data_IF_142246138186
#
_entry.id   IF_142246138186
#
_cell.length_a   1.000
_cell.length_b   1.000
_cell.length_c   1.000
_cell.angle_alpha   90.00
_cell.angle_beta   90.00
_cell.angle_gamma   90.00
#
_symmetry.space_group_name_H-M   'P 1'
#
loop_
_entity.id
_entity.type
_entity.pdbx_description
1 polymer ?
#
# COMPACT_ATOMS: atom_id res chain seq x y z
N UNK A 1 13.42 -34.24 27.01
CA UNK A 1 14.20 -34.17 25.88
C UNK A 1 13.28 -33.23 25.18
N UNK A 2 13.76 -32.11 25.36
CA UNK A 2 13.19 -30.77 24.55
C UNK A 2 12.82 -31.16 22.87
N UNK A 3 11.77 -30.52 22.53
CA UNK A 3 11.56 -30.92 21.40
C UNK A 3 12.34 -30.25 20.34
N UNK A 4 12.95 -31.01 19.12
CA UNK A 4 14.03 -30.17 18.11
C UNK A 4 12.44 -29.17 17.59
N UNK A 5 11.48 -28.96 17.52
CA UNK A 5 10.48 -28.00 17.05
C UNK A 5 10.34 -26.88 17.82
N UNK A 6 10.44 -27.13 19.20
CA UNK A 6 10.14 -25.73 20.01
C UNK A 6 11.02 -24.95 19.75
N UNK A 7 12.30 -24.69 18.99
CA UNK A 7 13.06 -23.69 18.69
C UNK A 7 12.72 -23.04 17.27
N UNK A 8 11.73 -23.70 16.46
CA UNK A 8 11.47 -22.98 14.92
C UNK A 8 10.14 -22.25 15.09
N UNK A 9 10.53 -21.44 14.87
CA UNK A 9 9.34 -20.24 14.74
C UNK A 9 8.78 -20.71 13.02
N UNK A 10 7.89 -20.87 12.96
CA UNK A 10 7.13 -20.80 11.63
C UNK A 10 6.43 -20.08 11.20
N UNK A 11 5.88 -18.78 11.91
CA UNK A 11 5.79 -18.03 11.51
C UNK A 11 4.24 -17.71 12.07
N UNK A 12 3.38 -17.04 11.65
CA UNK A 12 2.14 -16.71 12.11
C UNK A 12 0.91 -17.23 11.31
N UNK A 13 -0.12 -18.03 11.29
CA UNK A 13 -1.00 -18.34 10.55
C UNK A 13 -1.70 -17.12 9.92
N UNK A 14 -2.03 -16.11 9.71
CA UNK A 14 -1.93 -15.31 8.68
C UNK A 14 -1.17 -14.53 8.46
N UNK A 15 -1.04 -13.90 7.15
CA UNK A 15 -0.01 -13.04 6.19
C UNK A 15 -0.21 -11.49 6.98
N UNK A 16 -1.18 -10.90 7.15
CA UNK A 16 -1.68 -10.08 7.39
C UNK A 16 -1.18 -9.50 9.32
N UNK A 17 -1.39 -10.61 9.71
CA UNK A 17 -0.59 -10.81 11.78
C UNK A 17 1.24 -10.82 12.08
N UNK A 18 2.00 -11.65 10.70
CA UNK A 18 3.24 -11.84 10.70
C UNK A 18 3.88 -10.98 10.27
N UNK A 19 4.70 -10.12 11.27
CA UNK A 19 5.43 -8.96 11.08
C UNK A 19 6.74 -9.43 10.28
N UNK A 20 7.54 -11.19 10.53
CA UNK A 20 8.65 -11.62 10.05
C UNK A 20 8.11 -11.79 8.26
N UNK A 21 6.80 -11.98 8.23
CA UNK A 21 6.52 -12.23 6.47
C UNK A 21 7.59 -11.80 5.28
N UNK A 22 8.11 -10.76 5.25
CA UNK A 22 8.78 -9.94 4.19
C UNK A 22 10.23 -10.72 4.20
N UNK A 23 10.36 -11.32 5.50
CA UNK A 23 11.97 -11.72 5.40
C UNK A 23 11.78 -13.21 4.38
N UNK A 24 10.74 -14.04 4.54
CA UNK A 24 10.87 -15.41 4.17
C UNK A 24 9.63 -15.25 2.64
N UNK A 25 9.31 -14.26 2.30
CA UNK A 25 8.33 -14.09 1.17
C UNK A 25 9.34 -14.02 -0.29
N UNK A 26 9.15 -14.80 -0.80
CA UNK A 26 10.26 -14.79 -2.60
C UNK A 26 9.40 -14.41 -3.15
N UNK A 27 9.31 -13.26 -4.30
CA UNK A 27 8.64 -12.54 -5.69
C UNK A 27 9.24 -13.52 -6.45
N UNK A 28 8.77 -14.15 -7.28
CA UNK A 28 9.66 -14.72 -8.92
C UNK A 28 9.43 -13.75 -9.73
N UNK A 29 9.32 -12.55 -9.57
CA UNK A 29 9.05 -11.94 -10.42
C UNK A 29 7.80 -11.39 -11.00
N UNK A 30 6.47 -11.85 -10.31
CA UNK A 30 5.52 -11.24 -10.61
C UNK A 30 5.14 -10.32 -10.23
N UNK A 31 5.65 -9.70 -9.36
CA UNK A 31 5.35 -7.76 -9.02
C UNK A 31 5.66 -7.20 -9.98
N UNK A 32 7.07 -7.51 -10.12
CA UNK A 32 7.59 -6.66 -11.37
C UNK A 32 6.73 -6.67 -12.68
N UNK A 33 6.29 -8.00 -13.23
CA UNK A 33 5.70 -7.74 -14.71
C UNK A 33 4.35 -7.53 -14.28
N UNK A 34 3.61 -7.04 -13.30
CA UNK A 34 2.50 -6.75 -12.84
C UNK A 34 2.28 -5.19 -12.85
N UNK A 35 3.67 -4.49 -12.82
CA UNK A 35 4.16 -3.20 -12.27
C UNK A 35 4.15 -2.16 -13.57
N UNK A 36 5.22 -3.40 -14.38
CA UNK A 36 5.27 -3.07 -15.43
C UNK A 36 4.32 -2.89 -16.70
N UNK A 37 2.60 -3.59 -16.40
CA UNK A 37 2.14 -3.67 -17.48
C UNK A 37 1.30 -2.60 -17.69
N UNK A 38 0.84 -1.74 -18.63
CA UNK A 38 0.19 -0.19 -18.94
C UNK A 38 -0.73 0.13 -18.54
N UNK A 39 -1.43 -1.38 -17.34
CA UNK A 39 -3.15 -0.99 -17.33
C UNK A 39 -3.41 -1.60 -16.11
N UNK A 40 -4.75 -1.44 -15.66
CA UNK A 40 -4.83 -2.04 -14.08
C UNK A 40 -4.87 -3.67 -14.57
N UNK A 41 -4.25 -4.36 -13.17
CA UNK A 41 -4.55 -5.34 -13.56
C UNK A 41 -5.22 -5.88 -12.27
N UNK A 42 -5.54 -7.11 -12.21
CA UNK A 42 -6.47 -7.42 -11.04
C UNK A 42 -5.89 -8.99 -10.43
N UNK A 43 -5.14 -9.25 -9.70
CA UNK A 43 -4.68 -10.30 -8.97
C UNK A 43 -5.60 -11.43 -7.87
N UNK A 44 -6.13 -12.24 -9.27
CA UNK A 44 -6.71 -13.18 -8.32
C UNK A 44 -5.85 -14.46 -7.87
N UNK A 45 -6.91 -15.26 -6.86
CA UNK A 45 -6.18 -16.37 -6.30
C UNK A 45 -7.02 -17.17 -4.94
N UNK A 46 -7.21 -18.26 -4.71
CA UNK A 46 -7.88 -18.44 -3.69
C UNK A 46 -6.98 -18.26 -2.28
N UNK A 47 -7.53 -18.65 -1.30
CA UNK A 47 -7.54 -18.38 -0.25
C UNK A 47 -6.28 -19.16 0.08
N UNK A 48 -5.20 -18.45 0.46
CA UNK A 48 -3.64 -18.80 1.07
C UNK A 48 -2.83 -18.69 -0.04
N UNK A 49 -3.22 -18.46 -1.53
CA UNK A 49 -2.54 -18.18 -2.64
C UNK A 49 -1.34 -16.70 -2.37
N UNK A 50 -1.20 -16.21 -1.21
CA UNK A 50 -0.12 -15.18 -1.19
C UNK A 50 -0.17 -14.20 -2.01
N UNK A 51 -2.11 -13.77 -2.11
CA UNK A 51 -2.25 -12.05 -2.38
C UNK A 51 -1.89 -10.89 -1.37
N UNK A 52 -1.93 -11.11 -0.61
CA UNK A 52 -1.19 -10.89 0.79
C UNK A 52 -0.13 -10.18 1.47
N UNK A 53 0.53 -11.32 0.98
CA UNK A 53 1.90 -11.54 1.23
C UNK A 53 2.62 -10.66 -0.06
N UNK A 54 2.47 -10.53 -0.78
CA UNK A 54 2.37 -9.77 -2.25
C UNK A 54 2.22 -8.59 -2.06
N UNK A 55 0.99 -7.88 -1.44
CA UNK A 55 0.74 -6.73 -1.57
C UNK A 55 1.51 -6.33 -0.45
N UNK A 56 1.65 -6.93 0.74
CA UNK A 56 2.55 -6.37 2.56
C UNK A 56 4.03 -6.39 1.39
N UNK A 57 4.36 -7.16 0.93
CA UNK A 57 5.88 -7.25 -0.19
C UNK A 57 6.36 -5.76 -0.62
N UNK A 58 5.12 -5.67 -1.64
CA UNK A 58 5.41 -4.42 -2.60
C UNK A 58 5.43 -2.95 -1.70
N UNK A 59 4.30 -3.36 -0.39
CA UNK A 59 4.19 -1.68 0.27
C UNK A 59 5.83 -1.29 1.17
N UNK A 60 6.46 -2.39 1.42
CA UNK A 60 7.27 -2.32 2.30
C UNK A 60 8.80 -2.04 1.48
N UNK A 61 8.82 -2.54 0.67
CA UNK A 61 9.60 -2.26 -0.52
C UNK A 61 9.63 -1.79 -1.86
N UNK A 62 9.20 -0.33 -2.03
CA UNK A 62 8.51 0.34 -2.73
C UNK A 62 9.56 0.43 -3.77
N UNK A 63 10.82 0.99 -3.25
CA UNK A 63 11.99 1.64 -4.43
C UNK A 63 12.25 0.42 -5.35
N UNK A 64 12.12 -0.91 -4.72
CA UNK A 64 12.62 -2.40 -5.97
C UNK A 64 11.95 -2.14 -6.37
N UNK A 65 10.38 -1.13 -6.97
CA UNK A 65 9.47 -1.93 -7.95
C UNK A 65 9.31 -0.63 -8.98
N UNK A 66 9.14 0.51 -8.09
CA UNK A 66 8.74 1.92 -8.59
C UNK A 66 10.28 2.81 -8.48
N UNK A 67 9.59 3.32 -9.50
CA UNK A 67 10.91 4.34 -10.06
C UNK A 67 10.49 5.82 -8.91
N UNK A 68 11.77 6.61 -9.09
CA UNK A 68 11.87 7.96 -7.60
C UNK A 68 10.52 8.94 -7.95
N UNK A 69 9.53 9.08 -8.89
CA UNK A 69 8.60 10.06 -9.46
C UNK A 69 7.64 9.33 -9.22
N UNK A 70 7.54 8.06 -9.07
CA UNK A 70 6.23 6.99 -8.93
C UNK A 70 5.88 7.20 -7.41
N UNK A 71 4.61 7.11 -6.99
CA UNK A 71 3.97 7.07 -5.73
C UNK A 71 3.09 6.16 -5.46
N UNK A 72 3.23 5.53 -4.56
CA UNK A 72 2.79 3.77 -3.82
C UNK A 72 1.61 4.81 -2.88
N UNK A 73 0.18 4.02 -2.80
CA UNK A 73 -0.64 4.59 -2.38
C UNK A 73 -1.06 3.25 -2.03
N UNK A 74 -0.69 2.47 -1.49
CA UNK A 74 -1.79 1.56 -0.46
C UNK A 74 -2.88 1.46 0.09
N UNK A 75 -3.99 1.20 -0.71
CA UNK A 75 -5.41 1.27 -0.37
C UNK A 75 -6.00 -0.31 0.64
N UNK A 76 -6.02 0.12 2.50
CA UNK A 76 -6.82 -1.33 2.54
C UNK A 76 -8.55 -0.37 3.05
N UNK A 77 -9.38 -1.41 3.00
CA UNK A 77 -10.77 -1.38 3.77
C UNK A 77 -10.21 -1.66 5.66
N UNK A 78 -9.09 -1.85 6.01
CA UNK A 78 -9.38 -1.46 7.46
C UNK A 78 -8.81 0.16 7.44
N UNK A 79 -8.07 0.64 6.50
CA UNK A 79 -7.45 2.02 6.95
C UNK A 79 -8.33 3.40 6.71
N UNK A 80 -9.66 2.60 6.37
CA UNK A 80 -10.66 3.61 5.65
C UNK A 80 -11.85 4.31 6.64
N UNK A 81 -11.53 5.68 6.90
CA UNK A 81 -12.55 6.17 7.93
C UNK A 81 -14.23 6.04 7.10
N UNK A 82 -14.84 4.64 7.76
CA UNK A 82 -15.95 4.60 6.85
C UNK A 82 -17.52 5.77 7.65
N UNK A 83 -16.57 6.49 8.71
CA UNK A 83 -17.85 7.33 9.54
C UNK A 83 -17.38 8.41 8.66
N UNK A 84 -16.61 8.70 7.90
CA UNK A 84 -16.65 10.05 7.13
C UNK A 84 -16.91 10.10 6.02
N UNK A 85 -16.92 8.78 5.40
CA UNK A 85 -17.84 8.39 4.08
C UNK A 85 -19.24 8.95 4.39
N UNK A 86 -19.99 7.86 5.43
CA UNK A 86 -20.85 7.89 5.56
C UNK A 86 -21.96 9.31 5.91
N UNK A 87 -20.73 10.01 6.18
CA UNK A 87 -21.45 11.75 6.21
C UNK A 87 -21.80 12.13 4.75
N UNK A 88 -20.74 11.55 3.93
CA UNK A 88 -21.04 12.21 2.68
C UNK A 88 -21.64 10.97 1.65
N UNK A 89 -22.00 10.13 1.98
CA UNK A 89 -23.12 9.32 1.22
C UNK A 89 -24.41 10.42 0.73
N UNK A 90 -25.19 10.53 -0.21
CA UNK A 90 -26.41 10.78 -0.23
C UNK A 90 -27.27 9.61 -0.52
N UNK A 91 -28.04 9.51 0.82
CA UNK A 91 -29.29 8.75 0.35
C UNK A 91 -30.23 8.81 -0.74
N UNK A 92 -30.44 10.03 -1.23
CA UNK A 92 -31.20 9.92 -2.29
C UNK A 92 -30.78 9.26 -3.60
N UNK A 93 -29.68 8.55 -4.22
CA UNK A 93 -29.06 8.75 -4.89
C UNK A 93 -29.12 6.46 -5.17
N UNK A 94 -29.39 6.25 -6.59
CA UNK A 94 -29.39 4.72 -6.26
C UNK A 94 -28.51 4.03 -5.98
N UNK A 95 -28.65 2.73 -5.28
CA UNK A 95 -27.36 2.33 -4.14
C UNK A 95 -26.40 1.76 -5.37
N UNK A 96 -26.95 1.53 -6.51
CA UNK A 96 -25.54 0.96 -7.46
C UNK A 96 -24.90 2.41 -7.91
N UNK A 97 -25.44 3.26 -8.00
CA UNK A 97 -24.28 4.70 -8.02
C UNK A 97 -23.66 5.07 -7.16
N UNK A 98 -23.98 4.97 -5.78
CA UNK A 98 -23.44 5.40 -4.50
C UNK A 98 -22.45 4.63 -4.62
N UNK A 99 -21.97 3.66 -4.70
CA UNK A 99 -20.90 2.42 -4.48
C UNK A 99 -19.34 3.03 -5.56
N UNK A 100 -20.04 3.64 -6.71
CA UNK A 100 -19.00 3.70 -7.80
C UNK A 100 -19.03 5.13 -7.21
N UNK A 101 -19.72 6.12 -6.59
CA UNK A 101 -19.49 7.44 -6.13
C UNK A 101 -18.38 7.18 -4.96
N UNK A 102 -18.80 6.35 -4.22
CA UNK A 102 -17.91 6.56 -2.87
C UNK A 102 -16.57 5.75 -3.21
N UNK A 103 -16.19 5.29 -4.01
CA UNK A 103 -15.13 4.52 -4.33
C UNK A 103 -13.91 5.26 -5.11
N UNK A 104 -14.80 6.06 -5.79
CA UNK A 104 -14.10 8.11 -6.34
C UNK A 104 -13.75 8.60 -5.64
N UNK A 105 -14.75 8.69 -4.66
CA UNK A 105 -13.79 9.90 -3.63
C UNK A 105 -13.11 8.81 -2.66
N UNK A 106 -13.27 8.02 -2.45
CA UNK A 106 -11.73 7.53 -1.25
C UNK A 106 -10.45 7.57 -1.97
N UNK A 107 -10.60 7.27 -3.84
CA UNK A 107 -9.24 7.11 -4.71
C UNK A 107 -8.58 8.76 -4.82
N UNK A 108 -9.87 9.45 -4.84
CA UNK A 108 -9.55 11.26 -4.87
C UNK A 108 -8.95 11.67 -3.88
N UNK A 109 -9.42 11.79 -2.46
CA UNK A 109 -9.19 11.56 -1.20
C UNK A 109 -7.42 11.43 -0.99
N UNK A 110 -7.26 10.15 -1.03
CA UNK A 110 -6.05 9.25 -1.17
C UNK A 110 -4.72 9.76 -2.23
N UNK A 111 -5.33 10.01 -3.41
CA UNK A 111 -4.11 10.91 -4.22
C UNK A 111 -3.76 11.98 -3.94
N UNK A 112 -4.88 12.90 -3.31
CA UNK A 112 -4.88 14.28 -2.86
C UNK A 112 -3.68 14.20 -1.81
N UNK A 113 -3.90 13.53 -0.68
CA UNK A 113 -3.11 13.08 0.87
C UNK A 113 -1.61 12.88 -0.14
N UNK A 114 -1.84 12.07 -0.78
CA UNK A 114 -0.22 11.41 -1.23
C UNK A 114 0.43 12.89 -2.18
N UNK A 115 -0.31 13.33 -3.27
CA UNK A 115 0.73 14.55 -4.00
C UNK A 115 0.63 15.58 -2.80
N UNK A 116 0.12 16.22 -1.83
CA UNK A 116 0.39 16.80 -0.92
C UNK A 116 1.76 16.43 -0.35
N UNK A 117 1.42 15.17 0.49
CA UNK A 117 3.12 14.86 0.78
C UNK A 117 4.41 14.66 0.11
N UNK A 118 4.16 14.25 -1.40
CA UNK A 118 5.12 14.75 -1.88
C UNK A 118 6.12 15.78 -2.05
N UNK A 119 4.88 17.11 -2.30
CA UNK A 119 5.13 18.20 -2.88
C UNK A 119 5.83 18.90 -1.40
N UNK A 120 4.89 18.33 -0.64
CA UNK A 120 5.63 19.02 1.00
C UNK A 120 7.38 18.45 1.38
N UNK A 121 7.53 17.15 1.39
CA UNK A 121 8.98 16.73 0.94
C UNK A 121 10.12 16.83 0.42
N UNK A 122 9.64 17.37 -1.08
CA UNK A 122 10.14 18.51 -2.11
C UNK A 122 10.86 19.24 -1.19
N UNK A 123 9.71 19.69 -0.96
CA UNK A 123 9.82 21.21 -0.29
C UNK A 123 10.92 21.68 0.83
N UNK A 124 10.82 20.48 1.93
CA UNK A 124 11.75 20.23 3.04
C UNK A 124 13.33 20.29 2.30
N UNK A 125 13.50 19.24 1.11
CA UNK A 125 14.83 18.99 0.94
C UNK A 125 15.61 20.30 0.18
N UNK A 126 14.38 21.00 -0.53
CA UNK A 126 15.17 21.92 -1.01
C UNK A 126 15.52 22.81 0.20
N UNK A 127 14.98 23.47 1.40
CA UNK A 127 15.15 24.41 2.13
C UNK A 127 16.44 23.89 3.13
N UNK A 128 16.73 22.30 2.92
CA UNK A 128 17.86 22.00 3.67
C UNK A 128 19.17 21.89 2.90
N UNK A 129 19.24 21.82 1.71
CA UNK A 129 20.00 22.45 0.87
C UNK A 129 20.36 23.75 0.76
N UNK A 130 19.83 24.45 0.48
CA UNK A 130 19.87 26.13 1.17
C UNK A 130 20.61 26.30 1.94
N UNK A 131 19.98 25.95 3.44
CA UNK A 131 20.86 25.95 4.16
C UNK A 131 22.38 25.12 4.64
N UNK A 132 22.45 24.71 3.79
CA UNK A 132 23.72 24.08 4.03
C UNK A 132 24.68 24.81 3.38
N UNK A 133 24.28 25.28 1.98
CA UNK A 133 25.15 26.42 0.98
C UNK A 133 25.64 27.47 1.89
N UNK A 134 24.69 27.93 2.94
CA UNK A 134 24.77 29.07 3.36
C UNK A 134 25.94 28.93 4.93
N UNK A 135 25.84 28.02 5.26
CA UNK A 135 26.92 26.99 6.28
C UNK A 135 28.29 26.80 5.87
N UNK A 136 29.04 26.92 4.33
CA UNK A 136 29.86 26.82 3.75
C UNK A 136 30.55 28.34 3.59
#
# INVERSE_FOLDING_TARGET
MQDILSWIDVGKLSAERDDNLINYFHDNGVLKNIIDTPSSFLVLGRKGAGKTALFRYLTSNPYQFLKKDEVLVSLSFEDYNWRVHSLLSNEYAAGSLAYKQSWKFVILVEVIKAYYKYLSDAKSKYQNHYKKLKTL
#
